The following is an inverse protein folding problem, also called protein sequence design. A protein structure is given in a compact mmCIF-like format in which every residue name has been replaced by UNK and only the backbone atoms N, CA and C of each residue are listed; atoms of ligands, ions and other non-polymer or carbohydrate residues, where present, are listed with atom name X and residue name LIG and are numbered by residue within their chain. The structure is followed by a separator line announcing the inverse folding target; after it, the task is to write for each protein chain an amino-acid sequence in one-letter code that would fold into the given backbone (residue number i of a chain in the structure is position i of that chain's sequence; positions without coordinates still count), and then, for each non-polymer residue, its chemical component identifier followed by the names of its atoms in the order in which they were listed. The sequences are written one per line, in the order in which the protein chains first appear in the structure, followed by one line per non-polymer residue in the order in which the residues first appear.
data_IF_180825500264
#
_entry.id   IF_180825500264
#
_cell.length_a   1.000
_cell.length_b   1.000
_cell.length_c   1.000
_cell.angle_alpha   90.00
_cell.angle_beta   90.00
_cell.angle_gamma   90.00
#
_symmetry.space_group_name_H-M   'P 1'
#
loop_
_entity.id
_entity.type
_entity.pdbx_description
1 polymer ?
#
# COMPACT_ATOMS: atom_id res chain seq x y z
N UNK A 1 -4.71 4.71 13.88
CA UNK A 1 -4.34 3.29 13.04
C UNK A 1 -3.74 3.67 12.20
N UNK A 2 -2.16 2.83 12.00
CA UNK A 2 -1.02 3.01 11.07
C UNK A 2 -1.40 1.90 9.68
N UNK A 3 -1.18 2.73 8.58
CA UNK A 3 -1.22 2.40 7.28
C UNK A 3 -0.01 1.10 7.27
N UNK A 4 -0.82 -0.12 6.25
CA UNK A 4 -0.18 -1.22 6.27
C UNK A 4 0.34 -0.74 4.45
N UNK A 5 1.39 -1.04 3.68
CA UNK A 5 2.22 -1.45 2.75
C UNK A 5 1.57 -2.65 1.95
N UNK A 6 0.93 -2.54 1.08
CA UNK A 6 0.50 -3.66 0.17
C UNK A 6 0.79 -3.92 -0.92
N UNK A 7 1.86 -4.81 -1.56
CA UNK A 7 2.35 -5.46 -2.23
C UNK A 7 1.69 -6.57 -3.07
N UNK A 8 0.91 -6.08 -4.06
CA UNK A 8 0.28 -7.55 -5.10
C UNK A 8 1.55 -7.91 -6.11
N UNK A 9 1.35 -8.96 -6.15
CA UNK A 9 2.34 -9.50 -6.92
C UNK A 9 1.19 -9.81 -8.23
N UNK A 10 1.16 -9.30 -9.41
CA UNK A 10 0.48 -9.77 -10.62
C UNK A 10 1.39 -10.78 -10.95
N UNK A 11 -0.20 -12.03 -11.84
CA UNK A 11 0.28 -13.05 -12.03
C UNK A 11 1.05 -13.04 -13.32
N UNK A 12 1.85 -13.55 -13.94
CA UNK A 12 2.66 -13.22 -15.63
C UNK A 12 3.29 -11.93 -15.58
N UNK A 13 3.39 -11.42 -14.97
CA UNK A 13 4.28 -10.11 -15.12
C UNK A 13 3.34 -9.17 -15.72
N UNK A 14 2.03 -9.18 -15.42
CA UNK A 14 0.74 -8.22 -15.81
C UNK A 14 0.96 -6.89 -14.80
N UNK A 15 0.56 -5.83 -15.36
CA UNK A 15 1.22 -4.54 -14.36
C UNK A 15 -0.97 -4.42 -14.53
N UNK A 16 -1.56 -4.61 -14.75
CA UNK A 16 -3.14 -4.79 -14.58
C UNK A 16 -3.63 -5.81 -13.47
N UNK A 17 -4.39 -5.60 -12.74
CA UNK A 17 -5.61 -6.29 -11.85
C UNK A 17 -6.96 -6.34 -11.97
N UNK A 18 -7.85 -7.09 -12.28
CA UNK A 18 -8.98 -6.42 -12.11
C UNK A 18 -10.04 -7.98 -11.59
N UNK A 19 -10.96 -7.66 -10.45
CA UNK A 19 -11.67 -8.50 -9.35
C UNK A 19 -13.18 -7.42 -9.40
N UNK A 20 -14.08 -8.36 -8.63
CA UNK A 20 -14.88 -8.52 -8.17
C UNK A 20 -15.19 -9.05 -6.88
N UNK A 21 -15.13 -8.08 -5.62
CA UNK A 21 -15.65 -8.45 -4.60
C UNK A 21 -17.31 -8.11 -4.08
N UNK A 22 -17.22 -9.08 -3.16
CA UNK A 22 -18.23 -8.90 -2.22
C UNK A 22 -18.14 -8.55 -0.89
N UNK A 23 -19.07 -7.37 -0.46
CA UNK A 23 -18.80 -7.09 1.08
C UNK A 23 -17.26 -6.95 1.20
N UNK A 24 -17.09 -5.55 0.36
CA UNK A 24 -15.34 -5.52 0.44
C UNK A 24 -15.54 -4.96 1.82
N UNK A 25 -14.59 -5.23 2.90
CA UNK A 25 -13.87 -4.96 3.82
C UNK A 25 -12.29 -4.79 3.92
N UNK A 26 -11.23 -3.64 3.67
CA UNK A 26 -10.02 -3.75 4.30
C UNK A 26 -9.51 -2.70 5.41
N UNK A 27 -7.94 -3.90 5.85
CA UNK A 27 -7.67 -2.51 6.96
C UNK A 27 -6.76 -1.25 6.03
N UNK A 28 -6.68 -0.46 6.98
CA UNK A 28 -5.86 1.09 6.65
C UNK A 28 -4.72 0.41 5.85
N UNK A 29 -4.34 0.87 4.53
CA UNK A 29 -3.10 0.48 4.08
C UNK A 29 -3.08 1.35 2.59
N UNK A 30 -1.94 1.23 2.06
CA UNK A 30 -1.61 2.28 0.84
C UNK A 30 -0.93 1.08 -0.17
N UNK A 31 -0.51 1.88 -1.38
CA UNK A 31 0.12 0.67 -2.28
C UNK A 31 0.73 1.53 -3.40
N UNK A 32 1.53 1.30 -4.04
CA UNK A 32 2.14 2.01 -5.54
C UNK A 32 1.26 1.92 -6.61
N UNK A 33 0.97 1.05 -6.35
CA UNK A 33 -0.37 1.01 -7.70
C UNK A 33 -1.82 2.03 -7.58
N UNK A 34 -2.22 2.87 -8.59
CA UNK A 34 -3.17 3.39 -8.70
C UNK A 34 -4.45 2.31 -8.70
N UNK A 35 -5.63 2.61 -8.09
CA UNK A 35 -6.88 2.07 -7.85
C UNK A 35 -8.33 2.67 -8.20
N UNK A 36 -8.96 1.73 -9.16
CA UNK A 36 -10.20 2.43 -9.67
C UNK A 36 -11.44 1.49 -9.05
N UNK A 37 -12.57 2.18 -8.57
CA UNK A 37 -13.32 1.42 -7.75
C UNK A 37 -14.43 1.72 -7.96
N UNK A 38 -15.94 1.03 -8.21
CA UNK A 38 -16.85 0.95 -9.00
C UNK A 38 -17.90 0.37 -8.38
N UNK A 39 -18.60 0.93 -7.82
CA UNK A 39 -20.00 -0.12 -7.19
C UNK A 39 -21.14 -0.42 -7.68
N UNK A 40 -21.10 -1.40 -8.24
CA UNK A 40 -21.93 -2.22 -8.99
C UNK A 40 -23.32 -2.65 -8.30
N UNK A 41 -23.33 -3.06 -7.34
CA UNK A 41 -24.52 -2.64 -5.95
C UNK A 41 -24.18 -2.42 -4.70
N UNK A 42 -25.09 -1.42 -3.87
CA UNK A 42 -25.01 -1.41 -2.72
C UNK A 42 -24.09 0.27 -2.48
N UNK A 43 -24.31 0.11 -1.25
CA UNK A 43 -22.77 1.39 -0.48
C UNK A 43 -21.54 0.81 0.22
N UNK A 44 -21.12 1.57 -0.21
CA UNK A 44 -19.60 1.74 0.48
C UNK A 44 -18.91 2.69 1.27
N UNK A 45 -18.42 2.87 1.88
CA UNK A 45 -17.76 3.83 3.12
C UNK A 45 -16.11 4.03 2.41
N UNK A 46 -15.40 4.69 1.76
CA UNK A 46 -14.38 4.42 1.04
C UNK A 46 -13.28 5.92 1.92
N UNK A 47 -12.85 5.71 2.93
CA UNK A 47 -11.51 6.45 3.65
C UNK A 47 -10.82 6.33 2.73
N UNK A 48 -9.99 7.47 2.53
CA UNK A 48 -8.63 8.38 1.47
C UNK A 48 -8.17 9.58 1.65
N UNK A 49 -6.88 9.27 2.66
CA UNK A 49 -6.33 10.36 3.02
C UNK A 49 -7.39 10.69 4.07
N UNK A 50 -7.48 11.80 4.30
CA UNK A 50 -8.11 13.03 5.83
C UNK A 50 -9.77 12.79 5.57
N UNK A 51 -10.37 12.10 4.73
CA UNK A 51 -11.31 12.31 4.62
C UNK A 51 -12.34 10.95 4.37
N UNK A 52 -13.38 10.68 4.56
CA UNK A 52 -14.55 9.85 3.95
C UNK A 52 -15.30 10.27 3.21
N UNK A 53 -15.62 8.84 2.59
CA UNK A 53 -16.60 9.23 1.22
C UNK A 53 -17.87 8.09 1.12
N UNK A 54 -19.03 7.98 1.49
CA UNK A 54 -19.75 7.20 1.14
C UNK A 54 -20.62 7.11 -0.19
N UNK A 55 -19.53 5.65 -0.85
CA UNK A 55 -20.03 5.93 -2.41
C UNK A 55 -21.28 4.86 -2.93
N UNK A 56 -22.47 5.49 -3.35
CA UNK A 56 -23.48 4.49 -3.92
C UNK A 56 -23.11 3.76 -5.15
N UNK A 57 -24.26 2.72 -5.23
CA UNK A 57 -24.55 2.07 -7.07
C UNK A 57 -24.21 3.23 -7.86
N UNK A 58 -23.62 2.71 -8.83
CA UNK A 58 -23.53 3.30 -10.24
C UNK A 58 -22.21 4.65 -9.65
N UNK A 59 -21.79 4.64 -8.58
CA UNK A 59 -20.72 5.29 -8.72
C UNK A 59 -19.06 5.18 -8.63
N UNK A 60 -17.98 5.32 -8.77
CA UNK A 60 -16.67 5.57 -8.82
C UNK A 60 -15.92 6.41 -8.02
N UNK A 61 -14.54 6.01 -7.44
CA UNK A 61 -13.56 6.26 -7.00
C UNK A 61 -12.22 6.12 -7.61
N UNK A 62 -11.27 6.78 -7.77
CA UNK A 62 -10.12 7.19 -8.23
C UNK A 62 -9.47 6.91 -6.86
N UNK A 63 -8.40 5.96 -6.41
CA UNK A 63 -7.02 6.32 -5.47
C UNK A 63 -6.09 6.51 -6.52
N UNK A 64 -5.64 7.58 -6.15
CA UNK A 64 -3.85 7.59 -6.73
C UNK A 64 -2.39 6.92 -5.59
N UNK A 65 -1.66 6.55 -6.68
CA UNK A 65 -0.58 6.20 -5.91
C UNK A 65 0.07 6.59 -4.87
N UNK A 66 -0.10 5.90 -3.63
CA UNK A 66 0.56 5.98 -2.37
C UNK A 66 -0.45 6.63 -1.54
N UNK A 67 -1.97 7.27 -2.01
CA UNK A 67 -2.54 7.65 -0.84
C UNK A 67 -2.98 6.26 0.06
N UNK A 68 -2.82 6.55 1.20
CA UNK A 68 -3.53 5.55 2.47
C UNK A 68 -5.33 5.62 2.41
N UNK A 69 -5.39 4.35 2.40
CA UNK A 69 -7.09 4.42 2.10
C UNK A 69 -7.54 2.56 2.77
N UNK A 70 -8.60 2.75 3.23
CA UNK A 70 -9.58 1.81 3.34
C UNK A 70 -10.90 1.80 3.04
N UNK A 71 -11.92 0.73 2.96
CA UNK A 71 -13.06 0.45 2.72
C UNK A 71 -13.85 -0.76 3.48
N UNK A 72 -14.72 -0.30 3.45
CA UNK A 72 -16.18 -0.94 4.58
C UNK A 72 -17.44 -0.79 3.78
N UNK A 73 -17.90 -1.88 3.73
CA UNK A 73 -18.80 -2.12 3.12
C UNK A 73 -20.36 -2.01 4.11
N UNK A 74 -20.95 -1.18 3.80
CA UNK A 74 -22.27 -0.98 4.19
C UNK A 74 -23.16 -2.12 4.71
N UNK A 75 -23.32 -2.61 3.23
CA UNK A 75 -24.72 -3.61 3.19
C UNK A 75 -24.07 -4.58 2.06
N UNK A 76 -25.43 -5.17 1.37
CA UNK A 76 -24.96 -6.22 0.32
C UNK A 76 -24.30 -5.56 -0.88
N UNK A 77 -22.92 -5.41 -1.41
CA UNK A 77 -22.60 -4.77 -1.78
C UNK A 77 -21.39 -5.43 -2.77
N UNK A 78 -21.47 -5.20 -3.88
CA UNK A 78 -20.72 -5.63 -5.35
C UNK A 78 -19.82 -4.62 -5.89
N UNK A 79 -18.73 -4.66 -5.80
CA UNK A 79 -17.45 -3.97 -5.58
C UNK A 79 -16.65 -4.35 -6.89
N UNK A 80 -16.62 -4.02 -8.01
CA UNK A 80 -15.67 -3.59 -8.53
C UNK A 80 -13.87 -2.76 -8.75
N UNK A 81 -13.03 -3.51 -8.66
CA UNK A 81 -11.61 -3.00 -7.99
C UNK A 81 -11.04 -3.71 -9.31
N UNK A 82 -9.90 -2.33 -9.90
CA UNK A 82 -9.55 -2.41 -10.78
C UNK A 82 -8.29 -1.61 -10.50
N UNK A 83 -7.12 -2.73 -10.16
CA UNK A 83 -5.18 -2.11 -9.82
C UNK A 83 -4.50 -2.13 -10.62
N UNK A 84 -3.62 -1.06 -11.12
CA UNK A 84 -2.56 -0.64 -11.93
C UNK A 84 -1.68 0.03 -11.27
N UNK A 85 -0.26 -0.38 -12.46
CA UNK A 85 0.62 0.27 -12.51
C UNK A 85 0.69 1.53 -12.53
N UNK A 86 1.02 2.64 -11.83
CA UNK A 86 0.91 4.11 -11.70
C UNK A 86 1.79 4.13 -13.35
N UNK A 87 3.00 3.47 -13.53
CA UNK A 87 3.59 4.16 -15.11
C UNK A 87 2.66 3.85 -15.83
N UNK A 88 1.40 3.18 -16.55
CA UNK A 88 0.72 3.02 -17.24
C UNK A 88 -0.15 4.34 -17.38
N UNK A 89 -0.73 5.47 -16.55
CA UNK A 89 -1.44 6.56 -16.23
C UNK A 89 -0.63 7.34 -15.76
N UNK A 90 0.85 7.31 -15.83
CA UNK A 90 1.89 8.30 -15.92
C UNK A 90 1.94 9.59 -16.40
N UNK A 91 1.24 9.40 -17.91
CA UNK A 91 0.90 10.57 -19.12
C UNK A 91 -0.24 11.55 -18.90
N UNK A 92 -0.57 11.11 -18.27
CA UNK A 92 -1.80 11.73 -17.49
C UNK A 92 -2.10 12.04 -16.33
N UNK A 93 -1.60 11.43 -15.33
CA UNK A 93 -1.25 11.45 -13.60
C UNK A 93 -0.14 12.32 -13.06
N UNK A 94 0.60 12.16 -14.18
CA UNK A 94 2.27 13.11 -13.44
C UNK A 94 2.18 14.49 -13.58
N UNK A 95 1.38 15.02 -14.26
CA UNK A 95 0.92 16.59 -14.40
C UNK A 95 -0.07 17.70 -13.72
N UNK A 96 -0.97 16.53 -13.54
CA UNK A 96 -2.42 16.53 -12.90
C UNK A 96 -2.91 15.63 -12.14
N UNK A 97 -3.13 16.64 -10.92
CA UNK A 97 -4.13 15.35 -9.65
C UNK A 97 -6.09 15.35 -9.99
N UNK A 98 -7.08 14.64 -9.80
CA UNK A 98 -8.09 15.04 -9.59
C UNK A 98 -8.49 15.91 -8.07
N UNK A 99 -9.35 16.49 -8.72
CA UNK A 99 -9.45 17.51 -7.16
C UNK A 99 -10.31 17.37 -6.15
N UNK A 100 -11.01 15.95 -6.34
CA UNK A 100 -12.03 14.82 -5.77
C UNK A 100 -11.93 13.63 -6.63
N UNK A 101 -11.19 12.04 -5.94
CA UNK A 101 -11.36 11.65 -5.75
C UNK A 101 -12.76 10.70 -6.13
N UNK A 102 -13.77 10.85 -5.43
CA UNK A 102 -15.34 10.65 -5.92
C UNK A 102 -15.47 11.15 -7.58
N UNK A 103 -15.67 10.57 -8.26
CA UNK A 103 -15.93 10.22 -9.92
C UNK A 103 -17.18 11.01 -10.31
N UNK A 104 -17.58 12.38 -10.74
CA UNK A 104 -19.14 12.54 -11.43
C UNK A 104 -19.27 12.65 -12.05
N UNK A 105 -18.27 11.83 -13.12
CA UNK A 105 -18.78 11.23 -14.64
C UNK A 105 -19.08 9.88 -14.77
N UNK A 106 -19.98 9.61 -15.69
CA UNK A 106 -20.29 8.48 -16.37
C UNK A 106 -19.03 7.84 -17.63
N UNK A 107 -18.02 7.49 -16.89
CA UNK A 107 -16.64 6.69 -18.01
C UNK A 107 -16.99 5.54 -18.28
N UNK A 108 -18.23 4.82 -18.18
CA UNK A 108 -18.16 3.33 -18.96
C UNK A 108 -17.21 2.67 -18.16
N UNK A 109 -17.28 2.22 -16.90
CA UNK A 109 -16.56 1.29 -15.98
C UNK A 109 -16.81 0.11 -16.21
N UNK A 110 -17.91 -0.68 -15.97
CA UNK A 110 -17.55 -1.71 -15.80
C UNK A 110 -17.62 -2.35 -17.35
N UNK A 111 -18.20 -1.49 -18.62
CA UNK A 111 -17.43 -2.25 -20.03
C UNK A 111 -15.92 -2.22 -20.00
N UNK A 112 -15.47 -0.97 -19.85
CA UNK A 112 -13.80 -1.27 -19.42
C UNK A 112 -13.51 -2.27 -18.88
N UNK A 113 -13.93 -2.64 -17.98
CA UNK A 113 -13.70 -4.25 -16.31
C UNK A 113 -13.99 -5.35 -17.44
N UNK A 114 -15.40 -5.33 -17.93
CA UNK A 114 -15.48 -6.45 -18.48
C UNK A 114 -14.09 -6.50 -20.14
N UNK A 115 -14.15 -5.67 -20.69
CA UNK A 115 -12.70 -5.91 -21.74
C UNK A 115 -11.70 -6.25 -21.26
N UNK A 116 -11.17 -5.57 -20.24
CA UNK A 116 -9.61 -6.06 -19.68
C UNK A 116 -10.20 -7.28 -18.56
N UNK A 117 -11.16 -7.82 -17.81
CA UNK A 117 -11.06 -9.04 -17.53
C UNK A 117 -11.13 -10.60 -18.58
N UNK A 118 -11.65 -9.59 -20.14
CA UNK A 118 -11.14 -11.16 -20.92
C UNK A 118 -10.01 -11.15 -21.17
N UNK A 119 -9.33 -9.92 -21.94
CA UNK A 119 -7.65 -10.21 -21.57
C UNK A 119 -7.09 -10.57 -21.29
N UNK A 120 -7.59 -10.31 -20.12
CA UNK A 120 -6.67 -11.03 -18.44
C UNK A 120 -7.43 -12.48 -18.39
N UNK A 121 -8.26 -12.58 -18.59
CA UNK A 121 -8.51 -14.23 -18.64
C UNK A 121 -8.11 -15.22 -19.91
N UNK A 122 -8.26 -14.80 -20.83
CA UNK A 122 -8.05 -15.39 -21.89
C UNK A 122 -6.78 -15.61 -22.53
N UNK A 123 -6.38 -14.17 -22.19
CA UNK A 123 -4.43 -14.18 -22.03
C UNK A 123 -3.97 -14.36 -23.78
N UNK A 124 -4.75 -13.93 -24.78
CA UNK A 124 -4.26 -13.76 -26.20
C UNK A 124 -3.05 -13.19 -26.35
N UNK A 125 -2.77 -13.51 -27.54
CA UNK A 125 -0.91 -12.61 -27.67
C UNK A 125 -1.20 -10.71 -27.64
N UNK A 126 -0.37 -10.58 -26.58
CA UNK A 126 -0.35 -9.32 -26.01
C UNK A 126 -1.62 -8.90 -25.11
N UNK A 127 -2.22 -9.42 -24.63
CA UNK A 127 -3.63 -9.31 -23.45
C UNK A 127 -2.57 -8.24 -22.40
N UNK A 128 -1.65 -8.21 -22.13
CA UNK A 128 -1.02 -7.04 -21.05
C UNK A 128 -1.39 -5.69 -21.82
N UNK A 129 -0.66 -5.22 -22.71
CA UNK A 129 -0.57 -4.43 -23.81
C UNK A 129 -2.33 -3.64 -23.95
N UNK A 130 -3.45 -4.49 -24.34
CA UNK A 130 -4.58 -4.10 -24.19
C UNK A 130 -5.34 -3.90 -23.53
N UNK A 131 -4.94 -4.80 -22.00
CA UNK A 131 -5.71 -4.38 -20.60
C UNK A 131 -4.61 -3.04 -20.04
N UNK A 132 -3.53 -2.49 -20.00
CA UNK A 132 -2.80 -1.58 -19.88
C UNK A 132 -3.43 -0.56 -21.01
N UNK A 133 -3.52 -0.48 -21.78
CA UNK A 133 -4.54 0.70 -23.35
C UNK A 133 -5.86 0.99 -22.75
N UNK A 134 -6.85 -0.30 -22.51
CA UNK A 134 -7.71 -0.03 -21.66
C UNK A 134 -7.65 1.30 -20.58
N UNK A 135 -7.23 0.80 -19.76
CA UNK A 135 -6.26 1.05 -18.62
C UNK A 135 -6.26 2.95 -18.61
N UNK A 136 -5.45 3.58 -19.80
CA UNK A 136 -4.80 4.41 -20.39
C UNK A 136 -5.81 5.18 -20.74
N UNK A 137 -6.70 4.50 -21.46
CA UNK A 137 -7.95 5.09 -22.75
C UNK A 137 -8.70 5.67 -21.15
N UNK A 138 -9.10 4.76 -20.52
CA UNK A 138 -10.11 5.12 -19.01
C UNK A 138 -9.77 6.39 -18.90
N UNK A 139 -8.32 6.26 -18.11
CA UNK A 139 -7.60 7.46 -17.27
C UNK A 139 -7.75 8.73 -17.75
N UNK A 140 -7.50 8.91 -19.29
CA UNK A 140 -7.70 9.75 -20.35
C UNK A 140 -9.38 10.56 -19.86
N UNK A 141 -10.08 9.53 -20.14
CA UNK A 141 -11.63 10.10 -19.99
C UNK A 141 -12.02 10.41 -18.93
N UNK A 142 -11.37 10.36 -17.68
CA UNK A 142 -11.53 10.69 -16.27
C UNK A 142 -10.86 11.94 -16.26
N UNK A 143 -10.08 12.08 -16.51
CA UNK A 143 -8.94 13.44 -16.11
C UNK A 143 -9.46 14.63 -17.27
N UNK A 144 -10.27 14.00 -18.16
CA UNK A 144 -10.77 15.25 -19.19
C UNK A 144 -11.97 15.39 -19.05
N UNK A 145 -13.03 14.45 -18.40
CA UNK A 145 -14.08 14.70 -17.35
C UNK A 145 -14.51 15.42 -16.16
N UNK A 146 -13.14 14.81 -15.31
CA UNK A 146 -12.97 15.47 -14.17
C UNK A 146 -12.40 16.94 -13.79
N UNK A 147 -12.81 17.76 -12.88
CA UNK A 147 -11.87 19.02 -12.12
C UNK A 147 -10.97 18.23 -11.88
N UNK A 148 -9.41 18.75 -12.67
CA UNK A 148 -7.98 18.76 -11.83
C UNK A 148 -7.63 20.02 -11.68
N UNK A 149 -6.16 19.68 -10.77
CA UNK A 149 -5.41 20.71 -10.80
C UNK A 149 -3.72 19.87 -11.12
N UNK A 150 -2.68 21.10 -11.48
CA UNK A 150 -1.57 21.00 -11.18
C UNK A 150 -0.99 20.02 -10.42
N UNK A 151 -0.19 18.97 -10.68
CA UNK A 151 0.14 18.76 -9.55
C UNK A 151 1.18 19.04 -9.70
N UNK A 152 1.50 19.72 -8.10
CA UNK A 152 2.44 21.12 -7.63
C UNK A 152 3.55 20.02 -7.26
N UNK A 153 4.99 19.86 -8.29
CA UNK A 153 6.01 18.48 -7.91
C UNK A 153 6.14 18.16 -6.62
N UNK A 154 5.49 18.00 -6.04
CA UNK A 154 5.48 16.77 -4.98
C UNK A 154 5.69 15.24 -5.22
N UNK A 155 5.60 14.74 -6.34
CA UNK A 155 5.66 13.59 -7.38
C UNK A 155 7.31 13.25 -6.52
N UNK A 156 8.63 14.22 -6.47
CA UNK A 156 9.53 14.01 -5.80
C UNK A 156 9.69 13.44 -4.62
N UNK A 157 8.58 14.13 -3.50
CA UNK A 157 8.69 14.30 -1.93
C UNK A 157 8.12 12.46 -2.08
N UNK A 158 6.44 11.86 -2.70
CA UNK A 158 6.34 11.09 -2.72
C UNK A 158 7.41 9.90 -2.94
N UNK A 159 8.08 9.74 -3.99
CA UNK A 159 8.98 8.91 -4.44
C UNK A 159 9.96 8.78 -4.14
N UNK A 160 10.61 10.30 -3.29
CA UNK A 160 11.85 9.82 -2.54
C UNK A 160 11.48 9.13 -1.01
N UNK A 161 9.93 9.63 -0.72
CA UNK A 161 9.71 9.24 0.78
C UNK A 161 9.59 7.18 0.66
N UNK A 162 9.27 6.58 -0.73
CA UNK A 162 8.44 5.42 -0.90
C UNK A 162 10.61 4.93 -1.48
N UNK A 163 11.35 5.53 -1.96
CA UNK A 163 12.67 4.71 -2.50
C UNK A 163 13.70 5.34 -0.59
N UNK A 164 13.35 6.20 0.42
CA UNK A 164 13.60 6.10 1.13
C UNK A 164 13.53 5.09 1.97
N UNK A 165 12.06 4.57 2.24
CA UNK A 165 11.27 2.92 2.87
C UNK A 165 11.98 1.85 1.93
N UNK A 166 12.05 1.43 1.24
CA UNK A 166 12.71 0.68 -0.21
C UNK A 166 14.46 0.63 0.84
N UNK A 167 15.15 2.14 1.06
CA UNK A 167 16.90 1.84 1.01
C UNK A 167 16.61 1.39 2.85
N UNK A 168 15.76 1.99 3.77
CA UNK A 168 15.82 1.88 5.07
C UNK A 168 15.82 -0.21 5.25
N UNK A 169 14.82 -0.57 4.33
CA UNK A 169 14.75 -2.45 4.52
C UNK A 169 15.82 -2.74 3.99
N UNK A 170 16.43 -2.12 3.45
CA UNK A 170 17.93 -3.07 2.29
C UNK A 170 19.36 -2.68 3.47
N UNK A 171 19.15 -1.64 4.27
CA UNK A 171 19.99 -1.09 4.99
C UNK A 171 19.89 -0.79 6.52
N UNK A 172 18.73 -1.07 6.57
CA UNK A 172 18.42 -1.24 8.30
C UNK A 172 19.31 -0.89 9.42
N UNK A 173 20.08 -1.73 9.74
CA UNK A 173 21.10 -1.84 10.56
C UNK A 173 21.90 -1.07 10.78
N UNK A 174 22.05 -0.22 10.08
CA UNK A 174 22.97 0.52 10.05
C UNK A 174 22.21 2.67 9.88
N UNK A 175 21.27 2.52 9.53
CA UNK A 175 20.28 3.93 9.42
C UNK A 175 20.32 4.46 10.28
N UNK A 176 20.52 5.96 10.14
CA UNK A 176 20.03 7.06 11.36
C UNK A 176 18.92 7.92 10.73
N UNK A 177 18.48 7.97 11.76
CA UNK A 177 17.79 9.77 11.63
C UNK A 177 18.58 10.65 10.29
N UNK A 178 19.30 11.14 11.06
CA UNK A 178 20.03 11.80 9.86
C UNK A 178 20.25 11.48 8.74
N UNK A 179 20.31 10.31 8.25
CA UNK A 179 20.40 9.62 6.89
C UNK A 179 19.50 9.86 5.87
N UNK A 180 18.26 9.24 6.74
CA UNK A 180 16.74 9.51 5.95
C UNK A 180 16.38 11.08 6.12
N UNK A 181 16.58 11.24 6.92
CA UNK A 181 16.57 13.40 6.49
C UNK A 181 17.36 13.58 5.29
N UNK A 182 18.46 13.58 4.84
CA UNK A 182 18.97 13.72 3.89
C UNK A 182 18.65 13.19 2.90
N UNK A 183 18.62 12.29 2.81
CA UNK A 183 18.15 11.25 1.74
C UNK A 183 16.85 12.15 0.94
N UNK A 184 16.06 12.35 2.23
CA UNK A 184 14.86 13.05 1.66
C UNK A 184 15.08 14.88 1.00
N UNK A 185 16.06 15.16 1.40
CA UNK A 185 17.16 16.55 0.92
C UNK A 185 16.35 17.09 2.07
N UNK A 186 15.78 16.90 3.49
CA UNK A 186 14.83 17.46 4.64
C UNK A 186 15.76 17.67 5.84
N UNK A 187 14.94 18.98 6.42
CA UNK A 187 15.93 19.13 7.62
C UNK A 187 15.50 18.52 8.62
N UNK A 188 16.52 18.26 9.81
CA UNK A 188 15.64 16.76 10.46
C UNK A 188 14.50 17.40 11.61
N UNK A 189 14.25 18.75 11.50
CA UNK A 189 12.78 19.03 12.13
C UNK A 189 11.62 19.16 11.22
N UNK A 190 12.20 19.54 10.08
CA UNK A 190 11.05 19.01 9.10
C UNK A 190 10.88 17.68 8.84
N UNK A 191 11.77 17.36 8.59
CA UNK A 191 11.32 15.35 8.28
C UNK A 191 11.01 14.59 9.45
N UNK A 192 11.19 15.20 10.85
CA UNK A 192 10.32 14.51 12.24
C UNK A 192 8.66 14.58 11.99
N UNK A 193 8.67 15.81 11.56
CA UNK A 193 6.83 16.29 11.50
C UNK A 193 6.16 16.10 10.11
N UNK A 194 7.40 15.45 8.57
CA UNK A 194 6.83 15.07 7.93
C UNK A 194 6.18 13.79 7.77
N UNK A 195 7.87 12.65 8.58
CA UNK A 195 7.75 11.13 8.84
C UNK A 195 6.45 10.70 9.19
N UNK A 196 6.37 11.71 10.96
CA UNK A 196 5.28 11.39 12.01
C UNK A 196 3.86 11.52 10.97
N UNK A 197 3.68 12.34 10.12
CA UNK A 197 2.73 13.08 9.52
C UNK A 197 2.08 11.59 8.21
N UNK A 198 3.13 11.33 8.03
CA UNK A 198 3.01 10.57 6.50
C UNK A 198 2.64 9.07 7.30
N UNK A 199 3.74 8.48 8.09
CA UNK A 199 4.04 7.21 8.97
C UNK A 199 2.98 6.88 9.44
N UNK A 200 2.60 8.10 10.27
CA UNK A 200 1.62 8.10 11.89
C UNK A 200 2.35 7.66 13.17
N UNK A 201 3.57 7.26 13.06
CA UNK A 201 4.88 7.06 14.02
C UNK A 201 5.93 8.15 13.74
N UNK A 202 7.39 8.08 14.59
CA UNK A 202 8.26 8.70 14.49
C UNK A 202 9.12 7.77 13.76
N UNK A 203 10.35 8.05 13.08
CA UNK A 203 11.20 8.05 12.29
C UNK A 203 11.79 6.99 13.41
N UNK A 204 11.60 7.29 14.47
CA UNK A 204 12.68 6.03 15.64
C UNK A 204 11.96 4.57 15.47
N UNK A 205 10.54 4.93 16.01
CA UNK A 205 9.52 3.80 15.87
C UNK A 205 9.66 2.65 14.95
N UNK A 206 9.26 3.14 13.25
CA UNK A 206 9.51 2.78 12.43
C UNK A 206 10.83 2.25 12.22
N UNK A 207 12.04 2.82 12.31
CA UNK A 207 13.43 1.85 11.77
C UNK A 207 13.34 0.61 13.17
N UNK A 208 13.36 1.30 14.77
CA UNK A 208 13.04 -0.19 15.43
C UNK A 208 11.90 -1.39 15.11
N UNK A 209 10.61 -1.13 14.48
CA UNK A 209 10.17 -2.13 13.73
C UNK A 209 10.65 -3.02 12.51
N UNK A 210 11.45 -1.91 11.80
CA UNK A 210 11.80 -2.94 10.80
C UNK A 210 13.43 -3.81 11.22
N UNK A 211 13.96 -3.54 12.30
CA UNK A 211 15.08 -4.20 12.97
C UNK A 211 14.39 -5.43 13.50
N UNK A 212 13.07 -5.31 15.09
CA UNK A 212 12.73 -6.32 14.91
C UNK A 212 11.96 -7.45 14.45
N UNK A 213 11.32 -6.13 13.15
CA UNK A 213 10.86 -8.13 12.15
C UNK A 213 12.20 -8.61 11.91
N UNK A 214 12.82 -8.16 11.37
CA UNK A 214 14.02 -8.73 10.88
C UNK A 214 15.07 -10.16 12.23
N UNK A 215 14.49 -9.40 13.36
CA UNK A 215 15.60 -10.27 14.26
C UNK A 215 14.31 -11.13 14.54
N UNK A 216 13.13 -10.82 14.36
CA UNK A 216 12.15 -12.36 14.50
C UNK A 216 12.21 -13.06 13.28
N UNK A 217 12.84 -12.54 12.38
CA UNK A 217 13.10 -13.64 11.28
C UNK A 217 13.92 -14.53 11.58
N UNK A 218 15.40 -13.78 11.97
CA UNK A 218 16.30 -14.42 12.01
C UNK A 218 16.27 -15.60 13.22
N UNK A 219 15.49 -15.40 14.32
CA UNK A 219 15.38 -16.23 15.26
C UNK A 219 14.41 -17.52 15.39
N UNK A 220 13.97 -17.38 13.82
CA UNK A 220 13.03 -18.45 13.35
C UNK A 220 13.77 -19.66 12.31
N UNK A 221 14.42 -18.51 11.31
CA UNK A 221 15.44 -19.50 10.43
C UNK A 221 16.74 -19.96 11.02
N UNK A 222 17.77 -19.47 11.80
CA UNK A 222 18.66 -19.60 12.48
C UNK A 222 18.28 -20.31 13.92
N UNK A 223 18.16 -21.36 14.40
CA UNK A 223 18.05 -21.87 15.29
C UNK A 223 19.16 -22.07 16.59
N UNK A 224 20.39 -21.34 15.72
CA UNK A 224 21.71 -21.84 16.61
C UNK A 224 22.61 -20.49 16.59
N UNK A 225 21.92 -19.66 16.54
CA UNK A 225 22.37 -17.85 16.33
C UNK A 225 22.14 -17.92 18.25
N UNK A 226 23.38 -17.05 18.60
CA UNK A 226 22.99 -16.54 19.79
C UNK A 226 21.67 -15.17 19.61
N UNK A 227 20.94 -15.01 20.73
CA UNK A 227 20.40 -13.57 20.26
C UNK A 227 21.14 -12.24 20.63
N UNK A 228 22.42 -12.57 21.11
CA UNK A 228 23.29 -11.41 21.12
C UNK A 228 23.74 -10.95 19.84
N UNK A 229 24.35 -12.04 19.34
CA UNK A 229 24.12 -11.90 17.69
C UNK A 229 23.65 -11.62 16.98
N UNK A 230 21.85 -12.15 16.97
CA UNK A 230 20.95 -11.53 16.45
C UNK A 230 20.67 -9.96 16.43
N UNK A 231 21.28 -9.67 17.58
CA UNK A 231 20.64 -8.28 18.32
C UNK A 231 21.41 -7.20 17.42
N UNK A 232 22.82 -7.64 17.14
CA UNK A 232 24.07 -6.96 16.96
C UNK A 232 23.54 -6.95 14.99
N UNK A 233 23.31 -8.18 14.73
CA UNK A 233 22.88 -7.42 12.98
C UNK A 233 21.83 -6.67 13.04
N UNK A 234 20.79 -7.43 13.89
CA UNK A 234 19.90 -6.17 13.27
C UNK A 234 20.43 -5.10 13.90
N UNK A 235 21.61 -4.58 13.59
CA UNK A 235 21.93 -3.12 14.26
C UNK A 235 21.24 -2.29 15.84
N UNK A 236 21.50 -3.11 16.85
CA UNK A 236 20.88 -2.36 17.88
C UNK A 236 22.76 -2.83 18.62
N UNK A 237 23.14 -1.53 19.04
CA UNK A 237 24.24 -1.53 19.75
C UNK A 237 24.59 -2.31 21.06
N UNK A 238 22.92 -2.41 21.82
CA UNK A 238 23.63 -2.97 23.55
C UNK A 238 22.60 -3.79 23.23
N UNK A 239 22.28 -5.49 23.89
CA UNK A 239 21.22 -5.92 24.05
C UNK A 239 20.54 -5.47 25.12
N UNK A 240 20.44 -4.75 26.12
CA UNK A 240 20.09 -4.21 26.96
C UNK A 240 18.64 -3.34 26.06
N UNK A 241 19.29 -2.58 25.08
CA UNK A 241 18.37 -1.86 24.02
C UNK A 241 17.44 -2.58 22.90
N UNK A 242 17.52 -3.71 23.13
CA UNK A 242 17.26 -4.89 21.86
C UNK A 242 16.06 -5.09 22.78
N UNK A 243 16.11 -6.00 24.13
CA UNK A 243 15.38 -6.64 24.86
C UNK A 243 14.18 -5.69 25.02
N UNK A 244 14.40 -4.44 25.08
CA UNK A 244 13.72 -3.20 25.54
C UNK A 244 12.81 -3.26 24.51
N UNK A 245 13.18 -2.91 23.22
CA UNK A 245 12.84 -2.56 22.12
C UNK A 245 12.19 -3.50 21.38
N UNK A 246 12.32 -4.77 21.52
CA UNK A 246 11.93 -6.30 21.27
C UNK A 246 10.63 -6.39 22.02
N UNK A 247 10.69 -6.42 23.47
CA UNK A 247 9.39 -6.19 23.97
C UNK A 247 8.31 -5.32 23.99
N UNK A 248 8.56 -4.52 23.62
CA UNK A 248 7.71 -3.02 23.40
C UNK A 248 7.06 -3.43 21.54
N UNK A 249 7.98 -4.02 20.85
CA UNK A 249 6.92 -4.23 19.70
C UNK A 249 6.22 -5.56 19.85
N UNK A 250 7.07 -6.35 19.97
CA UNK A 250 6.53 -7.79 20.07
C UNK A 250 5.32 -8.29 21.39
N UNK A 251 5.46 -7.96 22.80
CA UNK A 251 4.34 -8.06 23.68
C UNK A 251 5.53 -9.44 24.50
N UNK A 252 6.95 -9.90 23.75
CA UNK A 252 7.64 -11.02 24.54
C UNK A 252 8.76 -11.02 24.27
N UNK A 253 10.09 -11.77 25.44
CA UNK A 253 11.00 -11.67 25.23
C UNK A 253 11.63 -12.28 24.00
N UNK A 254 12.87 -12.14 23.48
CA UNK A 254 13.41 -13.06 21.92
C UNK A 254 13.40 -14.38 22.88
N UNK A 255 13.54 -14.88 23.57
CA UNK A 255 13.53 -16.23 23.96
C UNK A 255 12.38 -17.15 24.34
N UNK A 256 10.98 -16.02 24.82
CA UNK A 256 9.88 -16.67 25.04
C UNK A 256 9.12 -16.40 23.96
N UNK A 257 9.82 -15.97 22.35
CA UNK A 257 8.43 -15.71 21.49
C UNK A 257 8.02 -16.99 21.08
N UNK A 258 6.80 -17.01 20.64
CA UNK A 258 5.51 -18.21 20.03
C UNK A 258 6.08 -18.57 19.02
N UNK A 259 6.32 -19.33 18.80
CA UNK A 259 6.55 -20.40 17.17
C UNK A 259 5.05 -19.63 16.57
N UNK A 260 4.25 -19.61 17.11
CA UNK A 260 2.92 -19.31 16.57
C UNK A 260 2.54 -17.91 16.57
N UNK A 261 3.63 -16.32 16.87
CA UNK A 261 3.80 -15.71 17.08
C UNK A 261 3.53 -15.01 15.54
N UNK A 262 2.41 -14.25 14.91
CA UNK A 262 2.73 -13.85 14.25
C UNK A 262 2.53 -12.07 14.54
N UNK A 263 3.37 -11.53 13.70
CA UNK A 263 3.32 -9.98 14.39
C UNK A 263 2.08 -9.16 14.13
N UNK A 264 1.78 -8.66 14.96
CA UNK A 264 0.67 -8.18 15.29
C UNK A 264 0.30 -7.75 13.77
N UNK A 265 -0.67 -8.17 13.56
CA UNK A 265 -1.35 -7.60 11.84
C UNK A 265 -1.48 -5.66 12.33
N UNK A 266 -1.68 -4.95 12.96
CA UNK A 266 -1.72 -3.77 13.30
C UNK A 266 -0.22 -2.98 12.99
N UNK A 267 0.35 -3.84 13.08
CA UNK A 267 1.85 -3.29 13.16
C UNK A 267 3.03 -3.28 11.84
N UNK A 268 2.50 -4.37 10.97
CA UNK A 268 3.23 -4.93 9.95
C UNK A 268 3.80 -3.64 8.77
N UNK A 269 4.88 -3.01 8.61
CA UNK A 269 5.01 -2.63 7.68
C UNK A 269 6.42 -4.17 6.81
N UNK A 270 5.53 -5.19 6.06
CA UNK A 270 6.50 -5.78 5.50
C UNK A 270 6.68 -5.27 3.87
N UNK A 271 7.98 -5.23 3.80
CA UNK A 271 8.21 -4.79 2.39
C UNK A 271 8.66 -5.97 1.92
N UNK A 272 8.88 -7.34 2.62
CA UNK A 272 8.70 -8.56 1.81
C UNK A 272 7.92 -9.47 2.15
N UNK A 273 6.61 -9.48 1.65
CA UNK A 273 5.39 -10.52 2.02
C UNK A 273 4.09 -9.85 1.58
N UNK A 274 3.67 -10.85 0.72
CA UNK A 274 2.10 -11.00 0.19
C UNK A 274 1.40 -10.75 1.37
N UNK A 275 1.22 -8.85 1.61
CA UNK A 275 0.09 -8.50 2.49
C UNK A 275 -0.86 -8.14 1.67
N UNK A 276 -1.60 -8.78 2.20
CA UNK A 276 -3.74 -8.82 1.55
C UNK A 276 -3.89 -7.96 2.53
N UNK A 277 -4.70 -7.02 2.22
CA UNK A 277 -5.58 -6.10 3.45
C UNK A 277 -6.49 -6.68 3.31
N UNK A 278 -7.16 -7.06 2.75
CA UNK A 278 -8.84 -7.60 2.37
C UNK A 278 -9.19 -8.66 3.91
N UNK A 279 -10.25 -8.44 4.27
CA UNK A 279 -10.65 -8.79 5.81
C UNK A 279 -11.21 -10.37 4.99
N UNK A 280 -11.42 -11.12 6.32
CA UNK A 280 -11.85 -12.35 6.18
C UNK A 280 -13.44 -11.97 5.75
N UNK A 281 -14.30 -11.18 5.74
CA UNK A 281 -15.62 -10.81 5.68
C UNK A 281 -15.89 -10.62 4.22
N UNK A 282 -14.81 -10.50 3.40
CA UNK A 282 -14.77 -10.07 2.21
C UNK A 282 -14.84 -11.42 1.75
N UNK A 283 -15.52 -11.52 0.20
CA UNK A 283 -15.24 -12.38 -0.57
C UNK A 283 -15.11 -12.27 -1.89
N UNK A 284 -14.28 -12.65 -2.82
CA UNK A 284 -13.77 -12.42 -4.13
C UNK A 284 -14.45 -13.51 -4.74
N UNK A 285 -15.32 -12.62 -5.73
CA UNK A 285 -16.11 -13.08 -6.40
C UNK A 285 -15.77 -13.74 -8.02
N UNK A 286 -14.91 -13.01 -8.88
CA UNK A 286 -13.98 -12.54 -9.78
C UNK A 286 -12.43 -12.79 -9.56
N UNK A 287 -11.65 -13.10 -9.88
CA UNK A 287 -10.18 -12.27 -10.28
C UNK A 287 -9.47 -12.22 -11.81
N UNK A 288 -9.09 -11.84 -11.93
CA UNK A 288 -8.11 -11.79 -13.50
C UNK A 288 -6.53 -11.24 -13.57
#
# INVERSE_FOLDING_TARGET
MLAKQETRRYAGGARVWAGKYQNSHNVLHWHYACELLYVERGDIEVFCGEESYLLHEGQAFFIDSGEVHYMHAKNQTVLIVMTFENEIVKPVCEMRRLLCPLLCGDYKIPETYARISEELREKRPFYNAAAENEILALAIRIFRGERTAERKMSSGTVQSFKDLLADINERYAFYTFTDAANFMGFSEAYFSKFFKKIAGMTFSQYLNRVKVEEAVRLLRENKGLPVTEIAFRCGFNTIRNFNRIFKEVTGCTPRSLPKTYVPDEKFIYSVSGDFDPTSRETTLLTEH
#
